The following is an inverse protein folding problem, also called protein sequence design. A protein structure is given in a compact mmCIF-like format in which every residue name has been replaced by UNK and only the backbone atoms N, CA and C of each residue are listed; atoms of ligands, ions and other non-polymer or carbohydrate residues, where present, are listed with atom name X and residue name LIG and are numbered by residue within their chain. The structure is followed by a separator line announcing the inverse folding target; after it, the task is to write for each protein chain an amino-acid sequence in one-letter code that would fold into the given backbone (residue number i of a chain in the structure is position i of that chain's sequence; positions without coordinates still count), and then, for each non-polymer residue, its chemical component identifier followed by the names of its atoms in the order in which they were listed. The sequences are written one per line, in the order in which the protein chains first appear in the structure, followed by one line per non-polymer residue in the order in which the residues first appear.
data_IF_021849749399
#
_entry.id   IF_021849749399
#
_cell.length_a   1.000
_cell.length_b   1.000
_cell.length_c   1.000
_cell.angle_alpha   90.00
_cell.angle_beta   90.00
_cell.angle_gamma   90.00
#
_symmetry.space_group_name_H-M   'P 1'
#
loop_
_entity.id
_entity.type
_entity.pdbx_description
1 polymer ?
#
# COMPACT_ATOMS: atom_id res chain seq x y z
N UNK A 1 2.35 -14.28 0.63
CA UNK A 1 2.73 -15.28 -0.50
C UNK A 1 3.29 -15.30 -2.01
N UNK A 2 1.99 -15.48 -2.54
CA UNK A 2 2.38 -15.09 -3.90
C UNK A 2 3.19 -13.97 -4.63
N UNK A 3 3.08 -13.00 -3.40
CA UNK A 3 3.45 -11.60 -4.01
C UNK A 3 4.78 -11.28 -3.28
N UNK A 4 5.02 -11.98 -2.31
CA UNK A 4 6.28 -11.79 -1.46
C UNK A 4 7.50 -12.83 -1.29
N UNK A 5 7.25 -13.87 -1.83
CA UNK A 5 7.80 -15.35 -2.23
C UNK A 5 8.02 -15.99 -3.31
N UNK A 6 6.40 -15.57 -3.86
CA UNK A 6 6.66 -16.16 -5.33
C UNK A 6 7.52 -16.99 -5.61
N UNK A 7 7.56 -17.60 -7.43
CA UNK A 7 8.52 -18.66 -7.97
C UNK A 7 9.91 -18.34 -7.62
N UNK A 8 10.55 -19.39 -7.01
CA UNK A 8 10.26 -21.21 -7.31
C UNK A 8 9.46 -21.82 -6.50
N UNK A 9 9.40 -21.01 -4.75
CA UNK A 9 8.80 -21.44 -3.61
C UNK A 9 7.54 -21.75 -3.50
N UNK A 10 6.85 -20.53 -4.20
CA UNK A 10 5.18 -20.45 -4.31
C UNK A 10 4.92 -20.31 -6.05
N UNK A 11 4.14 -21.05 -6.55
CA UNK A 11 3.36 -21.88 -7.79
C UNK A 11 2.08 -21.16 -7.47
N UNK A 12 1.44 -19.89 -8.25
CA UNK A 12 0.16 -19.32 -8.26
C UNK A 12 -0.46 -20.15 -9.34
N UNK A 13 -1.42 -20.44 -9.30
CA UNK A 13 -2.01 -20.95 -10.96
C UNK A 13 -3.37 -21.54 -10.55
N UNK A 14 -4.75 -21.27 -11.68
CA UNK A 14 -6.09 -21.52 -11.34
C UNK A 14 -6.68 -23.04 -11.50
N UNK A 15 -6.91 -23.58 -10.29
CA UNK A 15 -7.15 -24.35 -9.68
C UNK A 15 -7.92 -25.64 -10.56
N UNK A 16 -9.35 -24.43 -10.92
CA UNK A 16 -9.86 -25.11 -12.00
C UNK A 16 -9.61 -25.20 -13.28
N UNK A 17 -8.31 -25.20 -13.83
CA UNK A 17 -7.48 -24.91 -15.00
C UNK A 17 -6.81 -26.25 -14.63
N UNK A 18 -7.50 -27.49 -15.33
CA UNK A 18 -6.44 -29.35 -14.79
C UNK A 18 -5.61 -28.75 -15.80
N UNK A 19 -5.33 -28.43 -16.95
CA UNK A 19 -4.35 -28.40 -17.54
C UNK A 19 -3.40 -27.61 -17.20
N UNK A 20 -3.55 -26.51 -16.72
CA UNK A 20 -2.45 -24.85 -15.86
C UNK A 20 -1.75 -25.61 -14.77
N UNK A 21 -2.82 -27.12 -13.93
CA UNK A 21 -2.54 -27.82 -12.97
C UNK A 21 -1.52 -28.69 -13.18
N UNK A 22 -1.95 -29.63 -14.06
CA UNK A 22 -0.85 -30.44 -14.62
C UNK A 22 0.76 -30.04 -14.93
N UNK A 23 0.74 -28.65 -16.21
CA UNK A 23 2.12 -27.72 -16.27
C UNK A 23 2.80 -27.76 -15.38
N UNK A 24 2.37 -26.85 -14.33
CA UNK A 24 2.46 -26.45 -13.28
C UNK A 24 3.28 -27.49 -12.53
N UNK A 25 2.71 -29.03 -12.34
CA UNK A 25 3.21 -30.08 -11.17
C UNK A 25 4.43 -30.50 -12.26
N UNK A 26 4.26 -30.51 -13.31
CA UNK A 26 5.30 -31.15 -14.00
C UNK A 26 6.73 -30.16 -14.28
N UNK A 27 6.60 -29.03 -13.89
CA UNK A 27 7.47 -27.99 -13.53
C UNK A 27 8.24 -27.76 -12.43
N UNK A 28 7.47 -27.95 -11.86
CA UNK A 28 7.99 -28.79 -10.35
C UNK A 28 8.83 -29.67 -10.03
N UNK A 29 8.09 -30.76 -10.93
CA UNK A 29 8.97 -31.51 -10.59
C UNK A 29 10.33 -32.22 -11.54
N UNK A 30 10.46 -30.93 -12.55
CA UNK A 30 11.62 -30.87 -13.22
C UNK A 30 12.47 -29.98 -12.71
N UNK A 31 12.31 -29.32 -12.20
CA UNK A 31 13.10 -28.01 -11.44
C UNK A 31 14.11 -28.44 -10.58
N UNK A 32 15.68 -28.34 -10.45
CA UNK A 32 15.72 -28.68 -9.12
C UNK A 32 15.37 -27.81 -7.74
N UNK A 33 15.15 -28.39 -6.54
CA UNK A 33 14.78 -27.83 -5.35
C UNK A 33 15.78 -26.38 -4.88
N UNK A 34 14.73 -25.84 -4.45
CA UNK A 34 15.14 -24.18 -4.56
C UNK A 34 15.78 -24.26 -2.73
N UNK A 35 17.03 -23.96 -2.34
CA UNK A 35 17.28 -23.61 -1.04
C UNK A 35 16.01 -23.14 -0.48
N UNK A 36 15.74 -23.82 1.20
CA UNK A 36 15.06 -23.40 2.37
C UNK A 36 14.81 -21.40 2.12
N UNK A 37 14.13 -20.65 2.20
CA UNK A 37 13.50 -19.79 2.47
C UNK A 37 12.84 -19.58 3.21
N UNK A 38 13.25 -18.12 3.95
CA UNK A 38 12.37 -17.83 5.43
C UNK A 38 12.44 -15.94 4.83
N UNK A 39 11.61 -15.37 4.63
CA UNK A 39 11.56 -14.02 4.67
C UNK A 39 12.02 -13.34 5.75
N UNK A 40 12.99 -12.23 5.99
CA UNK A 40 13.39 -11.83 7.35
C UNK A 40 12.26 -11.57 8.41
N UNK A 41 11.25 -11.06 7.88
CA UNK A 41 10.27 -10.38 8.66
C UNK A 41 9.47 -11.65 9.29
N UNK A 42 9.72 -13.18 8.87
CA UNK A 42 9.06 -13.88 9.71
C UNK A 42 10.42 -14.89 10.74
N UNK A 43 11.92 -14.15 10.82
CA UNK A 43 12.80 -14.78 11.47
C UNK A 43 12.27 -13.90 12.68
N UNK A 44 13.52 -14.63 14.38
CA UNK A 44 13.56 -14.17 14.95
C UNK A 44 14.14 -12.53 15.23
N UNK A 45 15.28 -12.35 14.55
CA UNK A 45 15.69 -11.06 14.41
C UNK A 45 14.88 -10.42 13.67
N UNK A 46 14.56 -10.58 12.70
CA UNK A 46 13.37 -9.65 12.28
C UNK A 46 11.89 -9.42 12.53
N UNK A 47 11.43 -9.66 13.81
CA UNK A 47 10.13 -9.41 14.41
C UNK A 47 10.77 -9.07 15.63
N UNK A 48 11.64 -9.04 16.38
CA UNK A 48 12.58 -8.48 16.90
C UNK A 48 12.62 -6.96 16.44
N UNK A 49 13.33 -6.73 15.09
CA UNK A 49 13.35 -5.40 14.45
C UNK A 49 12.18 -5.14 14.70
N UNK A 50 10.91 -5.15 13.58
CA UNK A 50 9.79 -5.13 14.32
C UNK A 50 9.31 -4.38 15.17
N UNK A 51 9.04 -5.23 16.13
CA UNK A 51 8.70 -4.60 17.16
C UNK A 51 9.27 -3.96 17.96
N UNK A 52 10.32 -3.56 17.94
CA UNK A 52 11.72 -2.86 18.88
C UNK A 52 10.82 -1.37 17.71
N UNK A 53 10.91 -1.18 16.81
CA UNK A 53 10.63 -0.11 15.96
C UNK A 53 9.19 0.64 16.55
N UNK A 54 8.33 -0.44 16.43
CA UNK A 54 6.85 -0.27 16.89
C UNK A 54 6.78 0.27 18.42
N UNK A 55 7.47 -0.26 19.37
CA UNK A 55 8.02 0.29 20.78
C UNK A 55 8.29 1.44 20.75
N UNK A 56 9.36 2.01 19.89
CA UNK A 56 9.95 3.13 19.88
C UNK A 56 9.15 4.30 19.28
N UNK A 57 9.02 4.21 18.05
CA UNK A 57 8.50 5.08 17.63
C UNK A 57 6.49 5.03 17.21
N UNK A 58 5.76 4.16 17.21
CA UNK A 58 4.69 4.16 17.19
C UNK A 58 3.73 4.57 18.16
N UNK A 59 3.33 5.98 18.21
CA UNK A 59 2.64 6.55 18.98
C UNK A 59 1.20 7.15 19.18
N UNK A 60 0.69 6.70 19.26
CA UNK A 60 -0.66 7.55 19.55
C UNK A 60 -1.30 8.35 20.49
N UNK A 61 -0.92 8.60 21.20
CA UNK A 61 -1.14 9.08 22.98
C UNK A 61 -0.41 10.42 22.92
N UNK A 62 0.30 11.01 21.73
CA UNK A 62 0.74 12.20 21.66
C UNK A 62 0.88 12.06 20.53
N UNK A 63 1.00 13.54 20.03
CA UNK A 63 0.86 14.05 18.54
C UNK A 63 3.07 13.71 17.89
N UNK A 64 3.12 12.20 16.93
CA UNK A 64 3.97 12.06 16.77
C UNK A 64 4.44 11.39 15.15
N UNK A 65 5.16 11.82 14.67
CA UNK A 65 4.99 11.61 12.95
C UNK A 65 6.20 10.32 12.82
N UNK A 66 5.51 9.14 12.73
CA UNK A 66 5.95 8.07 12.26
C UNK A 66 4.70 7.22 11.24
N UNK A 67 5.54 6.79 10.08
CA UNK A 67 6.81 6.64 9.89
C UNK A 67 7.17 8.22 9.24
N UNK A 68 8.28 8.53 9.12
CA UNK A 68 8.51 9.91 8.48
C UNK A 68 8.10 10.54 7.03
N UNK A 69 7.68 12.01 6.97
CA UNK A 69 7.11 12.71 5.93
C UNK A 69 7.59 12.12 4.64
N UNK A 70 8.90 12.09 4.94
CA UNK A 70 10.24 11.64 3.26
C UNK A 70 9.65 10.28 3.04
N UNK A 71 8.74 9.82 3.74
CA UNK A 71 8.75 8.49 3.01
C UNK A 71 7.40 8.44 2.26
N UNK A 72 7.05 9.42 2.71
CA UNK A 72 5.48 9.32 1.47
C UNK A 72 6.03 9.53 0.32
N UNK A 73 4.89 8.74 -0.69
CA UNK A 73 5.32 8.47 -2.09
C UNK A 73 3.74 8.37 -2.88
N UNK A 74 3.33 9.53 -3.28
CA UNK A 74 2.08 10.40 -3.55
C UNK A 74 1.58 9.42 -4.76
N UNK A 75 0.76 8.91 -5.09
CA UNK A 75 0.28 8.25 -6.51
C UNK A 75 -1.31 8.55 -6.52
N UNK A 76 -1.70 8.83 -7.84
CA UNK A 76 -2.98 8.97 -8.53
C UNK A 76 -3.66 7.78 -8.39
N UNK A 77 -4.86 7.06 -8.24
CA UNK A 77 -5.49 5.72 -8.58
C UNK A 77 -6.35 6.04 -9.97
N UNK A 78 -6.04 4.79 -10.62
CA UNK A 78 -6.99 4.84 -11.90
C UNK A 78 -8.76 4.98 -11.25
N UNK A 79 -9.83 5.55 -11.75
CA UNK A 79 -11.24 4.87 -11.33
C UNK A 79 -11.06 3.54 -10.83
N UNK A 80 -12.03 3.63 -10.10
CA UNK A 80 -12.14 2.20 -9.54
C UNK A 80 -11.41 1.46 -9.00
N UNK A 81 -9.86 2.11 -8.70
CA UNK A 81 -8.81 1.32 -7.98
C UNK A 81 -8.83 1.85 -6.59
N UNK A 82 -8.36 1.14 -5.72
CA UNK A 82 -7.86 1.32 -4.47
C UNK A 82 -6.67 1.94 -4.39
N UNK A 83 -6.23 2.72 -3.34
CA UNK A 83 -4.93 2.92 -2.76
C UNK A 83 -3.86 1.94 -2.44
N UNK A 84 -4.93 0.98 -1.91
CA UNK A 84 -4.07 -0.42 -1.65
C UNK A 84 -3.33 -0.95 -2.85
N UNK A 85 -4.13 -1.30 -3.63
CA UNK A 85 -4.05 -1.79 -5.49
C UNK A 85 -3.18 -0.55 -5.67
N UNK A 86 -3.20 0.58 -6.07
CA UNK A 86 -2.53 0.95 -6.55
C UNK A 86 -0.70 1.70 -6.00
N UNK A 87 -0.37 1.40 -4.62
CA UNK A 87 0.81 1.42 -4.35
C UNK A 87 1.28 -0.26 -4.68
N UNK A 88 0.86 -1.21 -4.28
CA UNK A 88 0.99 -2.60 -4.91
C UNK A 88 1.85 -2.97 -6.51
N UNK A 89 0.98 -2.44 -7.34
CA UNK A 89 1.24 -2.49 -8.64
C UNK A 89 2.80 -1.77 -8.95
N UNK A 90 2.70 -0.74 -7.75
CA UNK A 90 4.06 0.11 -8.45
C UNK A 90 4.92 -1.04 -7.42
N UNK A 91 4.96 -1.50 -6.61
CA UNK A 91 6.12 -2.49 -5.51
C UNK A 91 5.91 -1.27 -4.40
N UNK A 92 5.38 -1.12 -3.74
CA UNK A 92 4.92 0.51 -2.58
C UNK A 92 3.63 -0.81 -1.58
N UNK A 93 3.84 -0.02 -0.65
CA UNK A 93 2.44 -0.47 0.51
C UNK A 93 1.77 1.15 0.84
N UNK A 94 0.49 0.92 0.65
CA UNK A 94 -0.31 1.92 1.28
C UNK A 94 0.07 2.57 2.63
N UNK A 95 0.03 3.65 2.93
CA UNK A 95 0.60 4.06 4.53
C UNK A 95 -0.37 5.09 5.01
N UNK A 96 -1.08 4.73 5.77
CA UNK A 96 -2.41 5.40 6.11
C UNK A 96 -2.18 6.29 6.94
N UNK A 97 -0.96 6.52 7.76
CA UNK A 97 -0.90 7.50 9.30
C UNK A 97 -0.30 8.98 7.99
N UNK A 98 -0.04 8.48 6.55
CA UNK A 98 0.53 9.59 6.00
C UNK A 98 -0.74 10.82 5.49
N UNK A 99 -2.12 9.77 4.90
CA UNK A 99 -3.05 10.71 4.44
C UNK A 99 -3.21 11.76 5.28
N UNK A 100 -2.60 12.50 6.34
CA UNK A 100 -3.40 13.40 6.50
C UNK A 100 -2.29 14.54 5.67
N UNK A 101 -1.29 14.26 5.18
CA UNK A 101 -0.44 15.28 4.21
C UNK A 101 -0.94 15.39 3.03
N UNK A 102 -1.72 14.32 2.93
CA UNK A 102 -2.65 14.56 1.55
C UNK A 102 -3.94 14.94 1.60
N UNK A 103 -4.30 15.09 2.46
CA UNK A 103 -5.97 16.35 2.85
C UNK A 103 -6.27 17.34 2.73
N UNK A 104 -5.32 17.96 1.64
CA UNK A 104 -5.53 19.17 1.48
C UNK A 104 -5.63 19.99 -0.21
N UNK A 105 -5.91 21.13 -0.41
CA UNK A 105 -5.80 21.55 -1.84
C UNK A 105 -4.35 21.27 -2.25
N UNK A 106 -3.25 21.96 -1.64
CA UNK A 106 -1.86 21.84 -2.01
C UNK A 106 -1.08 20.35 -2.37
N UNK A 107 -1.87 19.30 -1.49
CA UNK A 107 -1.80 18.16 -1.89
C UNK A 107 -2.07 18.05 -3.33
N UNK A 108 -3.02 18.06 -3.89
CA UNK A 108 -3.94 18.08 -4.81
C UNK A 108 -3.02 18.72 -6.40
N UNK A 109 -2.63 20.27 -6.46
CA UNK A 109 -1.93 21.40 -6.61
C UNK A 109 -0.44 20.74 -7.41
N UNK A 110 0.28 19.76 -6.02
CA UNK A 110 1.21 19.64 -6.39
C UNK A 110 1.62 18.15 -7.37
N UNK A 111 0.49 17.56 -7.60
CA UNK A 111 0.60 16.48 -7.64
C UNK A 111 -0.16 16.46 -9.28
N UNK A 112 -0.75 18.24 -9.67
CA UNK A 112 -0.90 18.34 -10.92
C UNK A 112 -2.30 17.93 -11.41
N UNK A 113 -3.53 18.33 -10.43
CA UNK A 113 -4.55 17.46 -9.86
C UNK A 113 -5.27 19.49 -10.25
N UNK A 114 -5.88 19.25 -10.82
CA UNK A 114 -6.57 20.89 -10.94
C UNK A 114 -8.17 20.62 -10.11
N UNK A 115 -8.35 21.18 -8.86
CA UNK A 115 -10.08 21.47 -8.38
C UNK A 115 -10.71 22.11 -8.87
N UNK A 116 -11.27 22.41 -9.69
CA UNK A 116 -12.27 23.46 -9.83
C UNK A 116 -13.38 24.06 -8.89
N UNK A 117 -13.99 22.69 -8.04
CA UNK A 117 -14.34 22.92 -7.10
C UNK A 117 -13.95 21.46 -5.80
N UNK A 118 -14.18 22.10 -4.48
CA UNK A 118 -13.61 21.24 -3.47
C UNK A 118 -14.94 21.05 -2.64
N UNK A 119 -15.31 19.77 -2.33
CA UNK A 119 -16.16 19.21 -1.12
C UNK A 119 -15.42 18.69 -0.04
N UNK A 120 -16.03 18.86 0.46
CA UNK A 120 -15.83 18.28 2.01
C UNK A 120 -16.86 17.20 2.60
N UNK A 121 -16.69 16.21 2.75
CA UNK A 121 -17.76 14.98 4.16
C UNK A 121 -17.21 13.91 3.89
N UNK A 122 -17.89 13.20 4.39
CA UNK A 122 -17.35 11.73 4.99
C UNK A 122 -17.22 10.56 4.12
N UNK A 123 -16.26 10.43 3.67
CA UNK A 123 -16.16 9.28 2.66
C UNK A 123 -15.08 8.87 2.73
N UNK A 124 -14.63 7.46 3.05
CA UNK A 124 -13.81 6.52 2.82
C UNK A 124 -12.80 6.15 1.21
N UNK A 125 -13.39 7.14 0.27
CA UNK A 125 -12.45 7.32 -0.70
C UNK A 125 -11.76 8.65 -0.89
N UNK A 126 -11.94 9.54 -0.21
CA UNK A 126 -11.14 10.63 -0.22
C UNK A 126 -10.06 10.59 0.63
N UNK A 127 -8.79 11.32 0.23
CA UNK A 127 -8.68 12.61 -1.02
C UNK A 127 -8.60 11.98 -2.08
N UNK A 128 -9.84 12.53 -2.80
CA UNK A 128 -9.92 12.32 -4.41
C UNK A 128 -10.40 13.00 -5.08
N UNK A 129 -10.12 12.41 -6.42
CA UNK A 129 -11.13 13.29 -7.72
C UNK A 129 -11.88 12.58 -8.16
N UNK A 130 -13.12 13.12 -8.20
CA UNK A 130 -14.12 12.59 -8.66
C UNK A 130 -14.44 12.64 -10.31
N UNK A 131 -14.30 12.29 -10.93
CA UNK A 131 -14.55 12.54 -12.31
C UNK A 131 -16.13 13.21 -12.83
N UNK A 132 -17.39 12.19 -12.14
CA UNK A 132 -18.40 12.36 -12.56
C UNK A 132 -18.56 14.26 -12.70
N UNK A 133 -18.43 14.61 -11.41
CA UNK A 133 -18.60 16.08 -11.41
C UNK A 133 -17.41 16.92 -10.85
N UNK A 134 -16.67 16.69 -11.64
CA UNK A 134 -15.25 17.21 -12.07
C UNK A 134 -14.88 18.21 -10.70
N UNK A 135 -14.68 17.34 -9.64
CA UNK A 135 -14.41 18.14 -7.98
C UNK A 135 -13.52 17.71 -7.17
N UNK A 136 -13.18 17.81 -6.46
CA UNK A 136 -11.43 17.16 -5.20
C UNK A 136 -12.36 16.90 -4.07
N UNK A 137 -12.70 16.06 -3.46
CA UNK A 137 -12.89 15.62 -2.26
C UNK A 137 -12.18 15.31 -1.14
N UNK A 138 -12.39 16.21 -0.02
CA UNK A 138 -11.42 15.77 1.18
C UNK A 138 -12.38 15.23 2.05
N UNK A 139 -11.46 14.64 2.97
CA UNK A 139 -12.13 13.94 4.23
C UNK A 139 -12.13 14.59 5.51
N UNK A 140 -13.79 15.05 5.58
CA UNK A 140 -14.08 15.75 7.31
C UNK A 140 -13.26 14.82 8.40
N UNK A 141 -13.35 13.83 8.46
CA UNK A 141 -13.42 12.79 9.89
C UNK A 141 -11.71 11.61 9.24
N UNK A 142 -10.93 12.20 9.98
CA UNK A 142 -9.38 11.58 10.00
C UNK A 142 -9.45 10.18 9.92
N UNK A 143 -10.36 9.55 10.60
CA UNK A 143 -10.61 8.20 11.18
C UNK A 143 -10.98 7.69 9.57
N UNK A 144 -11.63 8.15 8.99
CA UNK A 144 -12.23 7.71 7.70
C UNK A 144 -11.10 7.50 6.28
N UNK A 145 -10.18 7.80 6.55
CA UNK A 145 -8.80 7.79 5.69
C UNK A 145 -8.58 6.38 6.11
N UNK A 146 -8.54 5.91 4.33
CA UNK A 146 -7.97 4.47 4.39
C UNK A 146 -7.50 3.70 2.69
N UNK A 147 -7.21 2.93 3.12
CA UNK A 147 -6.04 2.50 1.91
C UNK A 147 -7.58 1.85 1.20
N UNK A 148 -8.04 1.20 2.20
CA UNK A 148 -9.08 0.48 1.12
C UNK A 148 -10.50 1.17 0.66
N UNK A 149 -11.28 0.53 -0.52
CA UNK A 149 -12.90 1.06 -0.87
C UNK A 149 -11.79 1.52 -2.55
N UNK A 150 -13.09 1.24 -3.19
CA UNK A 150 -12.59 1.70 -4.96
C UNK A 150 -13.91 2.36 -5.26
N UNK A 151 -13.75 2.89 -5.99
CA UNK A 151 -15.25 3.56 -6.69
C UNK A 151 -15.02 3.92 -8.19
N UNK A 152 -15.83 3.61 -8.99
CA UNK A 152 -15.93 3.75 -10.67
C UNK A 152 -15.68 4.97 -11.06
N UNK A 153 -15.92 6.04 -10.65
CA UNK A 153 -15.74 7.43 -11.23
C UNK A 153 -14.87 8.20 -10.19
N UNK A 154 -14.21 7.69 -9.61
CA UNK A 154 -13.37 8.16 -8.50
C UNK A 154 -11.86 7.98 -8.31
N UNK A 155 -11.02 8.76 -8.93
CA UNK A 155 -9.31 8.85 -8.32
C UNK A 155 -8.71 8.94 -7.53
N UNK A 156 -8.20 8.31 -6.48
CA UNK A 156 -7.81 8.62 -5.25
C UNK A 156 -6.38 8.95 -5.42
N UNK A 157 -5.99 9.91 -4.01
CA UNK A 157 -4.82 10.31 -4.04
C UNK A 157 -4.45 10.20 -2.81
N UNK A 158 -3.65 8.43 -3.23
CA UNK A 158 -3.35 7.81 -2.44
C UNK A 158 -1.58 7.71 -1.87
N UNK A 159 -1.60 7.91 -0.48
CA UNK A 159 -0.07 7.84 0.24
C UNK A 159 0.14 6.47 0.31
N UNK A 160 1.59 5.98 -0.67
CA UNK A 160 2.38 5.29 -0.51
C UNK A 160 3.47 5.47 0.24
N UNK A 161 4.24 4.40 0.34
CA UNK A 161 5.39 3.98 1.10
C UNK A 161 6.32 2.96 0.24
N UNK A 162 7.69 3.31 0.49
CA UNK A 162 8.40 2.40 -0.30
C UNK A 162 8.52 1.32 1.62
N UNK A 163 9.31 -0.01 1.20
CA UNK A 163 9.47 -0.54 2.31
C UNK A 163 10.69 -1.48 2.38
N UNK A 164 11.48 -1.95 3.55
CA UNK A 164 12.78 -2.24 3.56
C UNK A 164 12.30 -4.43 2.58
N UNK A 165 13.38 -4.33 2.04
CA UNK A 165 12.77 -6.16 1.82
C UNK A 165 12.68 -7.32 2.53
N UNK A 166 12.03 -7.91 2.46
CA UNK A 166 11.83 -8.86 3.25
C UNK A 166 11.70 -8.03 4.91
N UNK A 167 10.96 -6.54 5.13
CA UNK A 167 10.63 -6.31 6.42
C UNK A 167 9.15 -5.22 5.85
N UNK A 168 8.18 -5.72 5.26
CA UNK A 168 6.97 -4.77 5.07
C UNK A 168 6.70 -3.68 5.73
N UNK A 169 6.70 -4.09 6.78
CA UNK A 169 5.99 -3.15 8.18
C UNK A 169 6.82 -1.98 8.43
N UNK A 170 8.40 -1.98 7.85
CA UNK A 170 9.28 -0.87 8.02
C UNK A 170 9.45 -0.20 6.51
N UNK A 171 9.84 1.44 6.30
CA UNK A 171 9.99 1.69 5.60
C UNK A 171 11.45 2.11 5.64
N UNK A 172 12.41 2.36 4.41
CA UNK A 172 14.01 2.97 4.39
C UNK A 172 14.13 3.74 5.30
N UNK A 173 13.57 4.79 5.80
CA UNK A 173 13.97 5.99 6.41
C UNK A 173 13.56 5.72 8.26
N UNK A 174 12.47 4.56 8.30
CA UNK A 174 11.82 4.17 10.24
C UNK A 174 13.32 3.95 10.75
N UNK A 175 12.95 4.85 11.70
CA UNK A 175 14.31 4.48 12.88
C UNK A 175 13.69 3.08 13.64
N UNK A 176 14.95 2.59 14.12
CA UNK A 176 14.54 1.47 14.41
C UNK A 176 14.27 2.01 16.49
#
# INVERSE_FOLDING_TARGET
MAAFVGEPHVYTFNAENLTEVELTVQRILKQPRPPPYLPYEFTFAGMLERITAYLNNQQYCRPHQWPPSDSLVTRLSRPGVSCKQTCYDEGLVCEPELFHLLNNEEAFAKNGIECPSIQRGHSVHAPSLVTSDSHCSLQDDELMLSCAGSEKDVKRLCSCRQYRRGQVALCLSCSL
#
